data_IF_531469102332
#
_entry.id   IF_531469102332
#
_cell.length_a   1.000
_cell.length_b   1.000
_cell.length_c   1.000
_cell.angle_alpha   90.00
_cell.angle_beta   90.00
_cell.angle_gamma   90.00
#
_symmetry.space_group_name_H-M   'P 1'
#
loop_
_entity.id
_entity.type
_entity.pdbx_description
1 polymer ?
#
# COMPACT_ATOMS: atom_id res chain seq x y z
N UNK A 1 4.73 -2.86 26.04
CA UNK A 1 3.85 -4.22 25.36
C UNK A 1 2.52 -3.67 25.02
N UNK A 2 2.03 -2.78 24.53
CA UNK A 2 1.13 -2.91 23.01
C UNK A 2 1.59 -2.58 21.68
N UNK A 3 1.84 -3.65 21.23
CA UNK A 3 2.86 -3.91 20.02
C UNK A 3 3.66 -5.50 19.75
N UNK A 4 2.93 -6.16 20.85
CA UNK A 4 2.90 -7.27 20.53
C UNK A 4 1.04 -6.94 20.81
N UNK A 5 0.62 -7.66 19.54
CA UNK A 5 -0.67 -7.88 19.02
C UNK A 5 -0.72 -9.19 20.56
N UNK A 6 -1.12 -9.36 21.16
CA UNK A 6 -1.95 -10.51 21.82
C UNK A 6 -2.44 -10.54 20.57
N UNK A 7 -1.75 -11.54 19.84
CA UNK A 7 -3.15 -12.66 19.00
C UNK A 7 -3.81 -13.70 19.86
N UNK A 8 -4.94 -13.20 20.42
CA UNK A 8 -6.45 -13.88 20.81
C UNK A 8 -6.25 -14.93 19.61
N UNK A 9 -5.70 -15.93 20.07
CA UNK A 9 -6.07 -17.39 18.92
C UNK A 9 -7.58 -17.43 19.30
N UNK A 10 -7.99 -16.73 18.69
CA UNK A 10 -9.69 -17.11 18.28
C UNK A 10 -9.53 -18.18 17.67
N UNK A 11 -9.82 -19.00 17.71
CA UNK A 11 -10.49 -20.08 17.49
C UNK A 11 -11.24 -20.58 16.02
N UNK A 12 -11.38 -19.07 15.55
CA UNK A 12 -12.12 -18.94 14.51
C UNK A 12 -11.88 -18.24 13.44
N UNK A 13 -10.20 -18.56 12.71
CA UNK A 13 -9.56 -17.12 12.17
C UNK A 13 -10.09 -18.42 10.80
N UNK A 14 -10.85 -17.93 10.16
CA UNK A 14 -10.81 -18.86 8.53
C UNK A 14 -9.96 -17.46 7.85
N UNK A 15 -8.53 -17.58 7.94
CA UNK A 15 -7.68 -17.49 6.85
C UNK A 15 -7.72 -18.28 5.75
N UNK A 16 -6.92 -17.53 4.77
CA UNK A 16 -7.01 -19.01 3.84
C UNK A 16 -6.13 -19.71 3.38
N UNK A 17 -5.55 -19.77 4.64
CA UNK A 17 -4.44 -21.03 4.71
C UNK A 17 -2.68 -20.79 4.35
N UNK A 18 -2.12 -22.12 3.90
CA UNK A 18 -1.04 -21.55 3.22
C UNK A 18 -1.74 -21.17 1.39
N UNK A 19 -0.43 -19.87 1.35
CA UNK A 19 -0.50 -19.69 0.15
C UNK A 19 0.97 -19.75 -0.58
N UNK A 20 0.82 -19.45 -1.57
CA UNK A 20 2.23 -19.51 -2.93
C UNK A 20 2.18 -18.82 -3.46
N UNK A 21 3.72 -17.61 -3.30
CA UNK A 21 3.74 -16.12 -3.91
C UNK A 21 3.67 -16.74 -5.60
N UNK A 22 3.16 -16.73 -6.51
CA UNK A 22 3.34 -16.86 -8.07
C UNK A 22 4.05 -15.52 -9.05
N UNK A 23 4.93 -16.25 -9.35
CA UNK A 23 5.82 -14.87 -10.77
C UNK A 23 4.69 -15.19 -12.21
N UNK A 24 4.67 -14.07 -12.58
CA UNK A 24 4.58 -13.87 -14.05
C UNK A 24 5.03 -12.80 -14.82
N UNK A 25 5.94 -13.05 -15.82
CA UNK A 25 7.27 -12.29 -16.48
C UNK A 25 6.59 -11.55 -17.54
N UNK A 26 6.45 -10.36 -17.96
CA UNK A 26 6.17 -9.74 -19.35
C UNK A 26 7.25 -9.22 -20.21
N UNK A 27 7.53 -9.89 -21.27
CA UNK A 27 8.13 -10.01 -22.12
C UNK A 27 8.88 -8.92 -22.59
N UNK A 28 7.86 -8.20 -23.34
CA UNK A 28 7.64 -7.09 -24.48
C UNK A 28 7.88 -6.27 -23.18
N UNK A 29 8.46 -5.03 -23.72
CA UNK A 29 8.97 -3.67 -23.43
C UNK A 29 7.65 -2.41 -23.07
N UNK A 30 7.67 -2.31 -21.94
CA UNK A 30 6.53 -1.29 -21.65
C UNK A 30 7.02 -0.08 -21.99
N UNK A 31 6.01 0.85 -22.25
CA UNK A 31 6.23 2.56 -22.54
C UNK A 31 5.48 3.25 -20.76
N UNK A 32 6.62 3.49 -20.06
CA UNK A 32 6.86 4.26 -19.45
C UNK A 32 6.61 5.70 -19.59
N UNK A 33 5.68 6.38 -18.19
CA UNK A 33 5.17 7.68 -18.59
C UNK A 33 6.04 8.61 -18.80
N UNK A 34 7.60 8.51 -18.75
CA UNK A 34 8.85 9.45 -18.85
C UNK A 34 8.92 9.42 -20.30
N UNK A 35 8.43 7.75 -21.11
CA UNK A 35 8.46 7.93 -22.66
C UNK A 35 9.73 7.01 -22.96
N UNK A 36 10.40 6.01 -21.58
CA UNK A 36 11.25 5.34 -21.37
C UNK A 36 10.38 4.01 -22.04
N UNK A 37 11.36 3.08 -22.78
CA UNK A 37 11.17 1.09 -22.85
C UNK A 37 11.08 0.56 -22.07
N UNK A 38 10.67 0.20 -20.92
CA UNK A 38 11.78 -0.87 -19.94
C UNK A 38 11.22 -2.17 -19.85
N UNK A 39 11.47 -3.26 -20.02
CA UNK A 39 11.30 -5.00 -19.79
C UNK A 39 12.96 -5.30 -20.07
N UNK A 40 12.38 -6.75 -19.38
CA UNK A 40 11.28 -7.60 -19.52
C UNK A 40 10.81 -7.28 -17.59
N UNK A 41 9.91 -7.71 -17.30
CA UNK A 41 9.08 -6.98 -16.25
C UNK A 41 8.78 -8.44 -15.14
N UNK A 42 9.35 -8.76 -13.75
CA UNK A 42 8.20 -10.05 -13.69
C UNK A 42 7.91 -9.60 -12.65
N UNK A 43 6.29 -10.08 -12.56
CA UNK A 43 5.33 -9.55 -11.66
C UNK A 43 5.46 -10.64 -10.10
N UNK A 44 5.56 -10.44 -9.10
CA UNK A 44 4.87 -11.04 -7.97
C UNK A 44 3.57 -11.16 -7.39
N UNK A 45 2.81 -12.29 -7.50
CA UNK A 45 1.23 -12.16 -7.34
C UNK A 45 0.95 -13.36 -6.44
N UNK A 46 -0.36 -12.86 -5.66
CA UNK A 46 -0.89 -14.19 -5.10
C UNK A 46 -2.30 -13.91 -5.35
N UNK A 47 -2.90 -14.87 -5.44
CA UNK A 47 -4.73 -15.46 -5.31
C UNK A 47 -4.94 -16.16 -4.39
N UNK A 48 -6.38 -15.47 -4.11
CA UNK A 48 -7.42 -15.91 -3.06
C UNK A 48 -8.38 -16.33 -3.89
N UNK A 49 -9.55 -17.60 -3.29
CA UNK A 49 -10.38 -17.91 -3.61
C UNK A 49 -10.21 -18.70 -5.63
N UNK A 50 -11.58 -18.70 -5.58
CA UNK A 50 -11.89 -19.07 -7.67
C UNK A 50 -12.30 -18.11 -8.69
N UNK A 51 -11.20 -18.30 -9.33
CA UNK A 51 -12.44 -17.28 -10.96
C UNK A 51 -13.42 -18.09 -11.56
N UNK A 52 -14.64 -17.10 -11.37
CA UNK A 52 -15.84 -17.89 -12.46
C UNK A 52 -15.71 -18.10 -13.57
N UNK A 53 -16.27 -18.93 -13.99
CA UNK A 53 -16.47 -18.78 -16.02
C UNK A 53 -16.83 -17.72 -16.42
N UNK A 54 -17.37 -16.67 -16.09
CA UNK A 54 -17.68 -15.06 -16.70
C UNK A 54 -16.63 -14.76 -16.30
N UNK A 55 -15.84 -15.16 -15.55
CA UNK A 55 -14.24 -13.94 -15.24
C UNK A 55 -14.73 -12.76 -14.73
N UNK A 56 -15.77 -12.37 -14.14
CA UNK A 56 -16.16 -11.36 -13.45
C UNK A 56 -16.46 -11.42 -12.20
N UNK A 57 -15.71 -12.17 -11.30
CA UNK A 57 -15.96 -12.65 -10.01
C UNK A 57 -14.27 -11.65 -9.01
N UNK A 58 -13.50 -10.80 -9.67
CA UNK A 58 -12.27 -10.76 -9.21
C UNK A 58 -12.35 -9.18 -8.81
N UNK A 59 -11.62 -9.41 -7.50
CA UNK A 59 -11.20 -8.24 -6.68
C UNK A 59 -9.58 -8.01 -7.09
N UNK A 60 -9.43 -6.56 -7.37
CA UNK A 60 -7.66 -6.50 -7.48
C UNK A 60 -7.28 -5.91 -5.83
N UNK A 61 -6.39 -5.88 -5.22
CA UNK A 61 -6.11 -5.54 -3.90
C UNK A 61 -4.65 -5.21 -3.96
N UNK A 62 -4.76 -3.37 -4.01
CA UNK A 62 -3.87 -2.95 -3.87
C UNK A 62 -3.22 -2.14 -2.86
N UNK A 63 -1.49 -2.94 -2.30
CA UNK A 63 -1.07 -2.75 -1.27
C UNK A 63 -0.97 -1.01 -0.84
N UNK A 64 -0.64 -0.94 0.11
CA UNK A 64 0.17 0.61 0.61
C UNK A 64 1.57 0.55 0.38
N UNK A 65 2.45 2.07 0.66
CA UNK A 65 3.68 1.66 0.22
C UNK A 65 4.75 0.79 0.80
N UNK A 66 4.83 -0.04 2.01
CA UNK A 66 5.54 -1.12 2.41
C UNK A 66 4.81 -2.20 2.39
N UNK A 67 3.68 -2.67 1.79
CA UNK A 67 3.03 -3.75 1.13
C UNK A 67 3.70 -5.02 0.51
N UNK A 68 2.92 -5.76 0.18
CA UNK A 68 3.25 -6.54 -0.89
C UNK A 68 2.04 -7.93 -1.53
N UNK A 69 2.17 -8.78 -2.09
CA UNK A 69 1.38 -9.74 -2.65
C UNK A 69 1.04 -10.26 -1.76
N UNK A 70 1.37 -10.55 -0.46
CA UNK A 70 0.83 -11.14 0.61
C UNK A 70 -0.08 -10.32 1.42
N UNK A 71 -1.27 -10.69 0.69
CA UNK A 71 -1.99 -9.76 1.87
C UNK A 71 -3.16 -10.92 2.60
N UNK A 72 -2.84 -11.99 2.59
CA UNK A 72 -3.62 -13.12 3.51
C UNK A 72 -2.93 -14.44 3.54
N UNK A 73 -3.55 -15.09 4.31
CA UNK A 73 -2.65 -16.70 4.52
C UNK A 73 -1.01 -16.64 5.58
N UNK A 74 -0.47 -17.73 4.97
CA UNK A 74 0.96 -18.02 5.90
C UNK A 74 1.69 -18.49 4.25
N UNK A 75 2.91 -18.19 4.09
CA UNK A 75 3.77 -18.91 3.47
C UNK A 75 3.58 -20.71 3.66
N UNK A 76 4.31 -20.36 5.21
CA UNK A 76 4.56 -22.04 5.84
C UNK A 76 3.60 -22.03 7.17
N UNK A 77 3.74 -23.40 7.75
CA UNK A 77 2.64 -23.30 8.73
C UNK A 77 3.65 -22.86 10.74
N UNK A 78 5.44 -22.36 10.08
CA UNK A 78 5.74 -21.94 11.16
C UNK A 78 5.74 -20.18 11.09
N UNK A 79 5.00 -19.95 10.05
CA UNK A 79 5.25 -18.39 9.93
C UNK A 79 4.45 -17.96 11.01
N UNK A 80 4.64 -16.55 12.08
CA UNK A 80 4.05 -15.96 13.16
C UNK A 80 3.05 -15.19 13.22
N UNK A 81 3.19 -14.81 11.53
CA UNK A 81 1.96 -13.44 11.24
C UNK A 81 1.68 -14.00 9.66
N UNK A 82 0.35 -13.72 9.72
CA UNK A 82 -0.67 -13.69 8.11
C UNK A 82 0.10 -12.51 7.64
N UNK A 83 -0.31 -12.91 6.43
CA UNK A 83 -0.17 -11.70 5.49
C UNK A 83 -0.78 -10.35 5.69
N UNK A 84 -0.42 -9.25 5.32
CA UNK A 84 -0.70 -7.80 5.80
C UNK A 84 -1.99 -7.17 5.94
N UNK A 85 -3.29 -8.08 5.33
CA UNK A 85 -4.85 -7.66 5.24
C UNK A 85 -5.54 -9.01 5.26
N UNK A 86 -5.05 -10.12 6.45
CA UNK A 86 -5.72 -11.09 6.50
C UNK A 86 -7.00 -11.33 7.27
N UNK A 87 -7.23 -10.50 7.78
CA UNK A 87 -8.17 -10.23 8.72
C UNK A 87 -9.59 -9.19 7.82
N UNK A 88 -9.17 -8.70 6.14
CA UNK A 88 -9.98 -8.71 5.77
C UNK A 88 -10.11 -9.48 4.44
N UNK A 89 -9.19 -10.23 4.71
CA UNK A 89 -9.31 -11.14 3.05
C UNK A 89 -9.36 -12.54 3.79
N UNK A 90 -10.41 -13.39 3.19
CA UNK A 90 -10.74 -14.85 3.52
C UNK A 90 -12.31 -15.36 3.11
N UNK A 91 -12.35 -16.35 3.82
CA UNK A 91 -14.22 -17.25 3.79
C UNK A 91 -14.77 -16.08 4.85
N UNK A 92 -15.83 -15.56 4.24
CA UNK A 92 -16.42 -14.69 4.77
C UNK A 92 -16.07 -13.36 5.59
N UNK A 93 -14.98 -13.19 5.04
CA UNK A 93 -14.71 -11.78 5.27
C UNK A 93 -14.92 -10.43 4.66
N UNK A 94 -14.46 -9.40 4.35
CA UNK A 94 -14.73 -8.22 4.07
C UNK A 94 -14.53 -8.15 2.37
N UNK A 95 -13.17 -9.03 2.00
CA UNK A 95 -13.18 -9.17 0.76
C UNK A 95 -13.57 -11.35 0.51
N UNK A 96 -14.33 -11.24 0.79
CA UNK A 96 -14.73 -12.98 0.57
C UNK A 96 -14.43 -13.76 -0.44
N UNK A 97 -13.13 -14.84 -0.02
CA UNK A 97 -12.60 -15.22 -0.97
C UNK A 97 -13.82 -16.89 -1.65
N UNK A 98 -14.93 -17.16 -1.00
CA UNK A 98 -15.84 -17.88 -0.98
C UNK A 98 -16.81 -16.99 -2.15
N UNK A 99 -16.27 -16.04 -2.71
CA UNK A 99 -17.27 -15.47 -3.52
C UNK A 99 -16.13 -15.04 -4.49
N UNK A 100 -15.21 -14.49 -4.50
CA UNK A 100 -14.48 -13.24 -5.22
C UNK A 100 -13.29 -14.23 -5.25
N UNK A 101 -12.72 -13.92 -6.58
CA UNK A 101 -10.91 -14.39 -6.96
C UNK A 101 -10.33 -13.12 -6.73
N UNK A 102 -9.68 -13.12 -5.36
CA UNK A 102 -8.62 -11.97 -5.18
C UNK A 102 -7.51 -12.13 -5.62
N UNK A 103 -7.06 -11.09 -6.42
CA UNK A 103 -6.13 -10.92 -6.55
C UNK A 103 -5.07 -9.62 -6.05
N UNK A 104 -3.76 -10.21 -5.29
CA UNK A 104 -2.79 -9.34 -4.96
C UNK A 104 -1.62 -8.95 -5.25
N UNK A 105 -0.98 -8.10 -5.90
CA UNK A 105 0.26 -8.27 -6.54
C UNK A 105 0.95 -7.00 -6.18
N UNK A 106 2.85 -7.55 -6.06
CA UNK A 106 3.42 -6.04 -5.54
C UNK A 106 4.06 -5.59 -6.49
N UNK A 107 4.11 -4.00 -6.16
CA UNK A 107 4.39 -3.11 -7.59
C UNK A 107 5.25 -3.09 -7.72
N UNK A 108 5.04 -2.90 -8.90
CA UNK A 108 6.72 -2.37 -9.73
C UNK A 108 7.04 -0.97 -8.83
N UNK A 109 8.48 -1.58 -9.25
CA UNK A 109 9.70 -0.90 -8.14
C UNK A 109 10.03 -0.96 -6.57
N UNK A 110 8.96 -2.24 -6.81
CA UNK A 110 8.64 -2.51 -4.98
C UNK A 110 9.83 -3.77 -4.86
N UNK A 111 10.49 -4.39 -3.55
CA UNK A 111 11.38 -4.93 -3.34
C UNK A 111 10.73 -6.45 -3.01
N UNK A 112 9.64 -7.17 -2.72
CA UNK A 112 8.95 -8.22 -2.20
C UNK A 112 8.39 -9.18 -4.01
N UNK A 113 9.76 -9.19 -4.70
CA UNK A 113 9.55 -10.46 -5.98
C UNK A 113 9.25 -9.64 -7.50
N UNK A 114 8.61 -8.56 -7.28
CA UNK A 114 8.04 -7.69 -8.61
C UNK A 114 9.45 -7.11 -9.23
N UNK A 115 10.07 -6.72 -10.29
CA UNK A 115 10.85 -6.21 -10.73
C UNK A 115 11.20 -4.56 -9.87
N UNK A 116 12.24 -4.02 -9.62
CA UNK A 116 12.60 -3.27 -8.79
C UNK A 116 14.05 -2.68 -8.72
N UNK A 117 14.19 -1.57 -8.21
CA UNK A 117 15.86 -0.98 -8.13
C UNK A 117 16.85 -2.31 -7.61
N UNK A 118 16.23 -2.92 -6.81
CA UNK A 118 17.08 -4.54 -6.41
C UNK A 118 16.89 -5.57 -7.61
N UNK A 119 16.51 -5.48 -8.14
CA UNK A 119 16.20 -6.42 -9.39
C UNK A 119 17.59 -6.73 -10.07
N UNK A 120 17.84 -7.47 -11.00
CA UNK A 120 19.00 -7.97 -11.32
C UNK A 120 18.38 -7.47 -12.84
N UNK A 121 19.53 -6.23 -13.53
CA UNK A 121 19.62 -5.83 -15.24
C UNK A 121 19.91 -6.66 -15.68
N UNK A 122 19.18 -7.45 -16.66
CA UNK A 122 19.52 -8.42 -17.68
C UNK A 122 20.59 -7.46 -18.80
N UNK A 123 20.80 -6.16 -18.99
CA UNK A 123 21.87 -5.90 -19.66
C UNK A 123 23.36 -5.62 -19.01
N UNK A 124 23.11 -5.15 -17.43
CA UNK A 124 24.43 -5.79 -17.23
C UNK A 124 24.54 -6.52 -16.31
N UNK A 125 23.78 -7.29 -15.66
CA UNK A 125 23.92 -8.86 -14.91
C UNK A 125 24.15 -8.41 -13.39
N UNK A 126 23.36 -7.18 -12.96
CA UNK A 126 23.87 -6.23 -12.26
C UNK A 126 22.51 -5.79 -11.55
N UNK A 127 22.37 -5.70 -10.06
CA UNK A 127 21.19 -4.68 -10.02
C UNK A 127 21.08 -3.55 -10.12
N UNK A 128 19.83 -3.06 -10.57
CA UNK A 128 19.51 -1.67 -10.91
C UNK A 128 20.04 -0.45 -10.33
N UNK A 129 19.86 -0.72 -9.39
CA UNK A 129 19.85 0.91 -8.63
C UNK A 129 19.36 2.27 -8.85
N UNK A 130 20.02 3.00 -9.42
CA UNK A 130 19.55 4.23 -9.43
C UNK A 130 19.53 3.86 -11.19
N UNK A 131 20.20 3.32 -11.32
CA UNK A 131 19.89 2.67 -13.21
C UNK A 131 18.19 2.30 -13.32
N UNK A 132 17.51 2.09 -12.84
CA UNK A 132 15.92 1.77 -12.37
C UNK A 132 15.51 3.05 -13.01
N UNK A 133 14.13 2.86 -13.95
CA UNK A 133 13.49 4.52 -14.63
C UNK A 133 13.08 5.01 -13.06
N UNK A 134 12.62 6.17 -13.71
CA UNK A 134 11.38 6.43 -12.48
C UNK A 134 10.45 6.58 -12.85
N UNK A 135 9.30 5.78 -12.53
CA UNK A 135 8.39 4.99 -12.43
C UNK A 135 6.88 6.16 -11.75
N UNK A 136 5.67 5.92 -12.30
CA UNK A 136 4.31 6.45 -11.17
C UNK A 136 3.64 5.62 -11.55
N UNK A 137 2.69 6.06 -10.68
CA UNK A 137 1.28 5.09 -10.11
C UNK A 137 0.73 4.59 -11.77
N UNK A 138 0.68 5.14 -12.79
CA UNK A 138 0.14 4.85 -14.01
C UNK A 138 0.92 3.68 -14.23
N UNK A 139 2.71 3.54 -14.50
CA UNK A 139 3.36 2.81 -14.59
C UNK A 139 3.42 1.61 -14.34
N UNK A 140 2.97 1.54 -13.16
CA UNK A 140 2.45 -0.06 -12.00
C UNK A 140 1.14 -0.46 -12.56
N UNK A 141 0.01 0.08 -12.49
CA UNK A 141 -1.47 -0.27 -13.33
C UNK A 141 -1.23 -0.57 -14.59
N UNK A 142 -0.22 0.04 -15.52
CA UNK A 142 -0.10 -0.89 -16.98
C UNK A 142 0.44 -2.06 -16.87
N UNK A 143 1.25 -2.51 -15.69
CA UNK A 143 2.31 -3.68 -15.13
C UNK A 143 0.96 -4.45 -14.80
N UNK A 144 0.57 -3.84 -13.87
CA UNK A 144 -1.05 -4.79 -13.03
C UNK A 144 -1.81 -5.10 -14.46
N UNK A 145 -2.37 -4.20 -15.22
CA UNK A 145 -3.29 -4.60 -16.50
C UNK A 145 -2.84 -5.46 -17.09
N UNK A 146 -1.45 -5.94 -17.41
CA UNK A 146 -0.71 -7.25 -18.26
C UNK A 146 -0.63 -8.51 -17.13
N UNK A 147 -0.89 -8.34 -15.90
CA UNK A 147 -0.96 -9.14 -15.01
C UNK A 147 -2.84 -9.93 -15.11
N UNK A 148 -3.42 -9.17 -14.75
CA UNK A 148 -5.15 -9.17 -14.82
C UNK A 148 -5.43 -10.02 -16.38
N UNK A 149 -4.80 -9.04 -17.36
CA UNK A 149 -4.99 -9.63 -18.41
C UNK A 149 -4.62 -11.44 -18.90
N UNK A 150 -3.20 -11.69 -18.24
CA UNK A 150 -2.66 -13.04 -17.82
C UNK A 150 -3.44 -14.10 -17.47
N UNK A 151 -4.03 -13.45 -16.33
CA UNK A 151 -5.06 -13.84 -15.29
C UNK A 151 -6.32 -14.65 -15.97
N UNK A 152 -6.87 -13.51 -17.09
CA UNK A 152 -7.79 -13.69 -18.23
C UNK A 152 -9.33 -12.89 -17.70
N UNK A 153 -8.97 -11.86 -16.83
CA UNK A 153 -10.20 -11.53 -15.59
C UNK A 153 -10.86 -10.57 -16.91
N UNK A 154 -12.18 -10.49 -16.91
CA UNK A 154 -12.92 -9.78 -17.59
C UNK A 154 -13.48 -8.21 -17.13
N UNK A 155 -14.22 -8.57 -15.69
CA UNK A 155 -14.94 -7.30 -15.00
C UNK A 155 -13.77 -7.72 -13.63
N UNK A 156 -13.23 -6.09 -12.78
CA UNK A 156 -13.05 -6.28 -11.64
C UNK A 156 -13.33 -5.53 -11.04
N UNK A 157 -13.50 -5.73 -9.47
CA UNK A 157 -13.71 -4.34 -8.50
C UNK A 157 -11.52 -4.08 -7.70
N UNK A 158 -11.74 -2.82 -7.64
CA UNK A 158 -10.29 -2.38 -7.17
C UNK A 158 -10.79 -1.87 -5.87
N UNK A 159 -9.65 -2.33 -5.16
CA UNK A 159 -9.88 -2.17 -3.81
C UNK A 159 -8.63 -1.44 -3.28
N UNK A 160 -8.11 -0.36 -2.60
CA UNK A 160 -6.80 -0.21 -2.00
C UNK A 160 -6.72 0.87 -0.84
N UNK A 161 -6.02 0.92 0.33
CA UNK A 161 -5.46 1.35 1.17
C UNK A 161 -3.92 2.57 1.08
N UNK A 162 -4.13 3.72 1.33
CA UNK A 162 -3.43 4.15 1.29
C UNK A 162 -2.48 4.74 -0.23
N UNK A 163 -1.48 4.29 -0.39
CA UNK A 163 -1.12 4.69 -2.10
C UNK A 163 -1.76 3.43 -2.90
N UNK A 164 -2.23 2.59 -2.31
CA UNK A 164 -3.51 1.68 -2.82
C UNK A 164 -4.45 2.00 -3.62
N UNK A 165 -5.01 3.40 -2.68
CA UNK A 165 -6.04 4.28 -3.04
C UNK A 165 -5.77 4.93 -4.67
N UNK A 166 -4.78 5.28 -4.69
CA UNK A 166 -4.40 6.41 -5.60
C UNK A 166 -3.84 5.36 -6.74
N UNK A 167 -3.50 3.98 -6.64
CA UNK A 167 -3.31 2.84 -8.04
C UNK A 167 -5.15 2.80 -8.15
N UNK A 168 -5.92 2.15 -7.47
CA UNK A 168 -7.38 2.05 -7.63
C UNK A 168 -8.55 3.28 -8.63
N UNK A 169 -7.72 4.51 -7.70
CA UNK A 169 -8.28 5.72 -8.70
C UNK A 169 -7.94 5.65 -10.13
N UNK A 170 -6.19 5.58 -10.51
CA UNK A 170 -5.65 5.20 -11.85
C UNK A 170 -6.74 4.15 -12.03
N UNK A 171 -6.92 2.98 -11.74
CA UNK A 171 -7.78 1.92 -12.54
C UNK A 171 -8.94 2.26 -12.93
N UNK A 172 -9.54 3.07 -11.97
CA UNK A 172 -10.98 3.51 -12.70
C UNK A 172 -11.14 4.39 -13.80
N UNK A 173 -10.12 5.01 -14.22
CA UNK A 173 -9.59 6.05 -14.96
C UNK A 173 -9.20 5.43 -16.14
N UNK A 174 -8.73 4.71 -16.27
CA UNK A 174 -7.23 3.96 -17.51
C UNK A 174 -8.31 2.96 -18.27
N UNK A 175 -8.38 2.70 -16.99
CA UNK A 175 -9.36 0.81 -17.75
C UNK A 175 -11.25 0.56 -17.13
N UNK A 176 -11.83 1.98 -17.13
CA UNK A 176 -13.07 2.16 -17.05
C UNK A 176 -14.23 1.26 -17.65
N UNK A 177 -13.97 0.80 -18.71
CA UNK A 177 -14.37 -0.38 -19.06
C UNK A 177 -14.35 -2.21 -18.80
N UNK A 178 -13.56 -2.30 -17.46
CA UNK A 178 -13.21 -3.16 -16.88
C UNK A 178 -13.06 -2.74 -15.72
N UNK A 179 -13.18 -2.10 -14.91
CA UNK A 179 -13.88 -1.58 -13.26
C UNK A 179 -14.95 -1.47 -12.83
N UNK A 180 -15.66 -2.27 -12.38
CA UNK A 180 -17.10 -2.12 -11.74
C UNK A 180 -17.20 -1.61 -10.79
N UNK A 181 -16.29 -1.63 -9.88
CA UNK A 181 -16.43 -0.80 -8.41
C UNK A 181 -14.65 -0.41 -8.28
N UNK A 182 -14.91 0.69 -7.12
CA UNK A 182 -13.36 1.21 -6.71
C UNK A 182 -13.79 1.31 -5.03
N UNK A 183 -12.96 0.72 -4.18
CA UNK A 183 -12.77 0.85 -2.88
C UNK A 183 -11.64 1.65 -2.57
N UNK A 184 -11.66 2.98 -2.01
CA UNK A 184 -10.79 4.06 -1.54
C UNK A 184 -10.82 3.92 -0.02
N UNK A 185 -9.59 3.33 0.96
CA UNK A 185 -9.54 3.72 2.18
C UNK A 185 -8.32 4.07 2.31
N UNK A 186 -8.57 5.49 3.52
CA UNK A 186 -7.92 6.70 3.41
C UNK A 186 -6.61 6.70 2.32
N UNK A 187 -7.04 7.62 1.52
CA UNK A 187 -6.40 7.55 0.20
C UNK A 187 -6.70 9.29 0.03
N UNK A 188 -6.31 9.40 -1.05
CA UNK A 188 -5.74 11.14 -1.53
C UNK A 188 -5.95 10.66 -3.12
N UNK A 189 -6.24 11.84 -3.77
CA UNK A 189 -6.31 12.11 -5.52
C UNK A 189 -5.04 12.94 -5.92
N UNK A 190 -3.89 13.43 -4.68
CA UNK A 190 -2.93 13.96 -4.69
C UNK A 190 -2.40 14.11 -3.53
N UNK A 191 -0.95 13.78 -3.42
CA UNK A 191 -0.12 14.61 -1.89
C UNK A 191 -0.51 15.90 -1.74
N UNK A 192 -0.29 16.27 0.06
CA UNK A 192 -0.23 17.90 0.33
C UNK A 192 0.82 17.66 0.07
N UNK A 193 1.45 19.17 0.24
CA UNK A 193 3.01 19.50 0.67
C UNK A 193 3.67 19.25 1.65
N UNK A 194 2.99 19.36 2.61
CA UNK A 194 3.04 18.31 4.40
C UNK A 194 3.33 17.03 3.59
N UNK A 195 2.73 15.92 3.36
CA UNK A 195 2.95 14.91 2.86
C UNK A 195 4.64 14.66 1.32
N UNK A 196 3.94 15.92 0.98
CA UNK A 196 5.73 15.52 -0.23
C UNK A 196 7.22 15.85 0.87
N UNK A 197 6.41 17.04 1.75
CA UNK A 197 7.94 16.96 2.55
C UNK A 197 8.30 15.76 3.29
N UNK A 198 7.39 15.38 4.08
CA UNK A 198 7.85 14.01 4.59
C UNK A 198 8.66 12.97 3.70
N UNK A 199 8.24 12.92 2.50
CA UNK A 199 8.48 11.80 1.61
C UNK A 199 10.13 12.41 1.46
N UNK A 200 10.23 13.50 1.08
CA UNK A 200 11.76 14.23 1.03
C UNK A 200 12.78 14.63 2.28
N UNK A 201 12.04 14.37 3.26
CA UNK A 201 13.11 14.08 4.28
C UNK A 201 13.54 13.10 4.62
N UNK A 202 12.40 11.86 4.52
CA UNK A 202 12.96 10.32 4.21
C UNK A 202 13.84 10.12 3.07
N UNK A 203 13.41 10.33 2.07
CA UNK A 203 14.90 10.10 0.96
C UNK A 203 15.87 10.69 1.10
N UNK A 204 16.32 11.88 1.42
CA UNK A 204 17.17 12.64 1.78
C UNK A 204 17.83 12.26 3.26
N UNK A 205 17.39 11.28 4.27
CA UNK A 205 17.88 10.51 5.22
C UNK A 205 18.76 9.12 4.68
N UNK A 206 18.03 8.52 3.46
CA UNK A 206 18.88 7.93 2.72
C UNK A 206 20.05 8.23 1.64
N UNK A 207 19.85 9.12 1.17
CA UNK A 207 20.42 9.68 -0.16
C UNK A 207 21.94 10.33 0.73
N UNK A 208 21.71 10.72 2.03
CA UNK A 208 22.70 11.25 3.04
C UNK A 208 23.32 9.77 4.16
N UNK A 209 23.41 9.10 3.51
CA UNK A 209 23.27 8.12 4.48
C UNK A 209 25.10 7.20 3.60
N UNK A 210 26.75 7.46 4.35
CA UNK A 210 27.82 6.86 3.90
C UNK A 210 27.66 5.89 3.05
N UNK A 211 26.55 5.11 3.19
CA UNK A 211 26.67 3.81 2.96
C UNK A 211 25.61 3.51 1.36
N UNK A 212 25.03 4.31 1.39
CA UNK A 212 24.33 4.69 0.01
C UNK A 212 24.86 4.45 -1.78
N UNK A 213 26.35 4.67 -1.34
CA UNK A 213 26.84 4.43 -2.77
C UNK A 213 26.10 5.40 -3.81
N UNK A 214 25.44 6.17 -3.76
CA UNK A 214 24.89 6.55 -5.07
C UNK A 214 24.16 5.81 -5.20
N UNK A 215 23.24 4.70 -4.22
CA UNK A 215 22.52 3.60 -4.76
C UNK A 215 22.94 2.43 -4.96
N UNK A 216 24.38 2.40 -5.05
CA UNK A 216 25.55 0.85 -5.97
C UNK A 216 25.67 0.53 -4.65
N UNK A 217 24.76 0.27 -3.43
CA UNK A 217 25.49 -0.83 -2.44
C UNK A 217 24.98 -1.96 -2.11
N UNK A 218 24.20 -2.91 -2.97
CA UNK A 218 24.41 -3.94 -3.09
C UNK A 218 25.76 -4.65 -3.12
N UNK A 219 25.67 -6.13 -2.25
CA UNK A 219 26.55 -7.16 -2.26
C UNK A 219 27.66 -5.92 -1.54
N UNK A 220 27.70 -4.96 -1.09
CA UNK A 220 28.56 -4.21 -0.21
C UNK A 220 29.05 -5.27 1.34
N UNK A 221 29.48 -5.11 2.54
CA UNK A 221 29.31 -4.61 3.31
C UNK A 221 28.52 -4.22 3.96
N UNK A 222 28.89 -2.74 4.09
CA UNK A 222 27.48 -2.16 4.48
C UNK A 222 26.61 -1.56 3.87
N UNK A 223 25.22 -1.35 4.25
CA UNK A 223 23.87 -0.75 3.42
C UNK A 223 23.46 0.35 4.01
N UNK A 224 22.65 1.16 3.79
CA UNK A 224 22.70 2.13 3.96
C UNK A 224 21.17 2.39 5.01
N UNK A 225 21.23 1.50 6.25
CA UNK A 225 20.58 1.21 6.68
C UNK A 225 19.83 1.71 7.94
N UNK A 226 21.16 3.17 8.47
CA UNK A 226 20.82 4.17 9.18
C UNK A 226 19.30 5.08 8.92
N UNK A 227 20.10 5.32 7.22
CA UNK A 227 19.18 6.41 6.28
C UNK A 227 17.74 5.84 6.50
N UNK A 228 17.50 4.62 5.99
CA UNK A 228 16.37 3.32 5.73
C UNK A 228 15.95 3.43 7.10
N UNK A 229 16.36 3.48 8.60
CA UNK A 229 15.31 3.55 9.43
C UNK A 229 15.15 4.73 9.56
N UNK A 230 15.72 5.99 9.87
CA UNK A 230 15.36 7.30 9.72
C UNK A 230 14.18 7.46 9.26
N UNK A 231 13.77 6.88 7.88
CA UNK A 231 12.93 7.24 6.57
C UNK A 231 12.12 6.79 7.43
N UNK A 232 12.10 5.61 7.51
CA UNK A 232 10.76 4.47 8.92
C UNK A 232 10.39 4.95 9.82
N UNK A 233 11.16 5.57 10.52
CA UNK A 233 11.15 6.29 11.65
C UNK A 233 10.17 7.70 11.82
N UNK A 234 10.44 8.60 10.54
CA UNK A 234 9.52 9.37 10.35
C UNK A 234 8.40 9.15 10.12
N UNK A 235 8.19 8.31 9.07
CA UNK A 235 6.77 7.46 8.38
C UNK A 235 6.06 6.94 9.25
N UNK A 236 7.09 6.65 10.11
CA UNK A 236 5.74 5.79 11.39
C UNK A 236 4.98 7.07 12.27
N UNK A 237 5.73 8.21 12.58
CA UNK A 237 5.17 9.31 13.42
C UNK A 237 3.72 9.64 12.97
N UNK A 238 4.07 9.61 11.13
CA UNK A 238 2.97 10.30 10.15
C UNK A 238 1.43 9.39 10.08
N UNK A 239 2.28 7.82 10.77
CA UNK A 239 0.86 7.12 10.48
C UNK A 239 0.20 7.12 11.88
N UNK A 240 0.66 7.60 13.06
CA UNK A 240 0.07 7.26 14.18
C UNK A 240 -0.81 8.91 14.83
N UNK A 241 -1.74 8.45 15.84
CA UNK A 241 -1.88 9.71 16.01
C UNK A 241 -1.36 10.50 17.47
N UNK A 242 -1.49 11.46 17.60
CA UNK A 242 -1.03 12.21 19.04
C UNK A 242 -1.56 11.29 19.73
N UNK A 243 -2.55 11.37 20.39
CA UNK A 243 -3.37 10.68 21.65
C UNK A 243 -2.91 8.84 21.47
N UNK A 244 -2.42 8.49 20.67
CA UNK A 244 -2.72 7.26 20.88
C UNK A 244 -1.07 6.87 21.22
N UNK A 245 0.07 7.90 20.83
CA UNK A 245 1.20 7.80 21.02
C UNK A 245 1.34 8.20 22.56
N UNK A 246 0.48 9.75 23.29
CA UNK A 246 0.39 9.69 24.43
C UNK A 246 0.33 8.72 25.24
N UNK A 247 -0.51 8.07 25.06
CA UNK A 247 -1.46 7.24 26.06
C UNK A 247 -0.39 5.52 25.59
N UNK A 248 0.09 5.34 24.74
CA UNK A 248 1.02 4.06 24.46
C UNK A 248 2.63 4.62 25.23
N UNK A 249 3.25 5.58 25.14
CA UNK A 249 4.14 6.30 25.66
C UNK A 249 4.75 7.12 26.70
N UNK A 250 3.58 8.60 26.40
CA UNK A 250 3.68 9.49 26.95
C UNK A 250 5.12 10.06 27.48
N UNK A 251 5.41 10.58 28.64
CA UNK A 251 7.16 10.91 28.88
C UNK A 251 7.43 9.66 29.69
N UNK A 252 7.50 8.28 29.50
CA UNK A 252 7.65 7.60 30.27
C UNK A 252 9.11 7.33 30.19
N UNK A 253 10.44 7.22 30.59
CA UNK A 253 11.88 6.50 30.29
C UNK A 253 11.79 5.29 30.06
N UNK A 254 12.38 5.19 29.56
CA UNK A 254 12.78 3.36 28.81
C UNK A 254 13.71 2.80 30.15
N UNK A 255 13.60 1.45 30.79
CA UNK A 255 14.10 1.23 31.95
C UNK A 255 14.65 1.96 33.24
N UNK A 256 14.14 3.48 33.23
CA UNK A 256 14.81 4.33 34.22
C UNK A 256 13.90 5.20 34.70
N UNK A 257 14.47 5.83 35.77
CA UNK A 257 13.01 7.16 36.67
C UNK A 257 13.80 8.19 35.69
N UNK A 258 15.20 8.51 35.53
CA UNK A 258 15.78 9.44 34.95
C UNK A 258 16.45 9.43 34.14
N UNK A 259 16.84 11.19 33.50
CA UNK A 259 17.56 11.38 31.95
C UNK A 259 19.05 10.91 32.32
N UNK A 260 19.73 10.35 30.67
CA UNK A 260 20.79 10.15 31.20
C UNK A 260 22.10 11.14 31.17
N UNK A 261 21.44 12.51 30.44
CA UNK A 261 21.72 14.28 30.28
C UNK A 261 23.32 13.95 28.45
N UNK A 262 22.78 12.57 27.88
CA UNK A 262 23.40 12.47 26.86
C UNK A 262 22.81 12.28 25.55
N UNK A 263 22.72 11.54 24.03
CA UNK A 263 22.30 11.69 23.31
C UNK A 263 22.02 9.67 22.99
N UNK A 264 22.07 9.39 23.88
CA UNK A 264 21.21 8.16 24.16
C UNK A 264 19.91 8.12 24.31
N UNK A 265 19.11 6.64 24.15
CA UNK A 265 17.94 6.76 24.51
C UNK A 265 17.61 6.70 25.64
N UNK A 266 16.65 8.15 25.76
CA UNK A 266 16.02 8.15 27.41
C UNK A 266 14.62 7.76 27.47
N UNK A 267 13.77 8.19 26.36
CA UNK A 267 12.25 7.59 26.76
C UNK A 267 11.51 6.62 25.50
N UNK A 268 10.31 5.56 26.25
CA UNK A 268 10.13 4.62 25.68
C UNK A 268 9.91 4.71 23.98
N UNK A 269 9.33 5.69 23.74
CA UNK A 269 8.99 6.09 22.58
C UNK A 269 10.56 6.31 21.65
N UNK A 270 11.37 6.79 21.98
CA UNK A 270 12.54 6.57 20.90
C UNK A 270 13.32 4.97 20.89
N UNK A 271 13.22 4.34 21.70
CA UNK A 271 13.52 2.64 22.07
C UNK A 271 12.83 1.99 20.90
N UNK A 272 11.24 2.43 20.83
CA UNK A 272 10.51 1.90 19.92
C UNK A 272 10.65 2.53 17.99
N UNK A 273 10.49 3.64 18.04
CA UNK A 273 11.20 4.28 17.06
C UNK A 273 12.14 3.34 16.58
N UNK A 274 13.07 3.29 17.12
CA UNK A 274 14.56 2.71 16.79
C UNK A 274 14.91 1.04 16.41
N UNK A 275 13.60 0.36 17.18
CA UNK A 275 13.05 -1.01 17.16
C UNK A 275 11.89 -1.14 15.62
N UNK A 276 10.94 -0.42 15.59
CA UNK A 276 10.21 -0.19 14.27
C UNK A 276 11.11 -0.18 13.09
N UNK A 277 12.55 1.00 13.12
CA UNK A 277 12.97 1.19 12.36
C UNK A 277 14.22 -0.38 11.53
N UNK A 278 14.72 -0.75 12.73
CA UNK A 278 15.18 -1.74 12.55
C UNK A 278 14.68 -3.30 11.48
N UNK A 279 13.68 -3.07 12.15
CA UNK A 279 12.52 -4.43 11.75
C UNK A 279 12.19 -4.23 9.99
N UNK A 280 12.19 -2.45 9.81
CA UNK A 280 12.15 -2.41 8.24
C UNK A 280 13.02 -2.53 7.28
N UNK A 281 14.16 -1.89 7.99
CA UNK A 281 15.32 -2.20 7.16
C UNK A 281 15.83 -3.83 6.73
N UNK A 282 15.00 -4.75 7.39
CA UNK A 282 15.56 -6.27 7.00
C UNK A 282 14.16 -6.82 6.27
N UNK A 283 13.51 -6.18 5.55
CA UNK A 283 12.37 -6.20 4.96
C UNK A 283 12.13 -5.39 3.68
N UNK A 284 13.14 -4.34 3.22
CA UNK A 284 12.72 -3.28 2.70
C UNK A 284 13.91 -3.05 2.39
N UNK A 285 14.15 -2.36 0.63
CA UNK A 285 14.87 -1.82 -0.22
C UNK A 285 15.15 -0.35 -0.23
N UNK A 286 16.34 0.24 -0.27
CA UNK A 286 16.80 1.46 -0.06
C UNK A 286 15.53 2.72 -1.16
N UNK A 287 16.78 1.94 -2.43
CA UNK A 287 16.25 2.32 -3.74
C UNK A 287 14.92 2.15 -4.06
N UNK A 288 14.19 1.12 -3.19
CA UNK A 288 12.70 1.07 -3.59
C UNK A 288 12.02 1.75 -3.10
N UNK A 289 12.34 2.51 -1.91
CA UNK A 289 11.86 3.03 -0.54
C UNK A 289 11.82 4.90 -2.25
N UNK A 290 13.25 5.19 -2.19
CA UNK A 290 13.09 6.25 -3.34
C UNK A 290 12.64 6.13 -4.40
N UNK A 291 12.31 5.29 -4.91
CA UNK A 291 11.14 5.17 -5.97
C UNK A 291 9.61 5.44 -5.74
N UNK A 292 9.16 4.49 -5.24
CA UNK A 292 7.99 4.81 -4.92
C UNK A 292 7.40 5.95 -4.21
N UNK A 293 8.22 6.67 -3.04
CA UNK A 293 8.01 7.64 -2.31
C UNK A 293 7.55 8.70 -3.82
N UNK A 294 8.70 8.56 -4.50
CA UNK A 294 8.60 9.34 -5.76
C UNK A 294 7.25 9.62 -6.80
N UNK A 295 6.94 7.83 -6.75
CA UNK A 295 5.97 7.55 -7.60
C UNK A 295 4.50 8.48 -7.06
N UNK A 296 4.58 7.99 -5.70
CA UNK A 296 3.82 8.84 -4.88
C UNK A 296 3.29 10.10 -5.07
N UNK A 297 4.65 11.19 -4.77
CA UNK A 297 4.75 12.56 -5.12
C UNK A 297 4.11 13.06 -6.24
N UNK A 298 4.34 11.88 -7.36
CA UNK A 298 4.28 12.62 -8.71
C UNK A 298 2.56 12.40 -9.12
N UNK A 299 1.78 11.54 -8.27
CA UNK A 299 0.38 10.86 -8.29
C UNK A 299 -0.23 12.89 -8.00
N UNK A 300 -0.96 13.40 -8.90
CA UNK A 300 -1.83 14.19 -9.15
C UNK A 300 -2.53 14.33 -10.03
N UNK A 301 -3.98 13.85 -9.99
CA UNK A 301 -5.18 13.56 -10.96
C UNK A 301 -5.79 14.86 -11.81
N UNK A 302 -5.84 16.10 -10.64
CA UNK A 302 -6.36 16.87 -11.52
C UNK A 302 -5.13 17.44 -12.41
N UNK A 303 -3.75 17.77 -11.91
CA UNK A 303 -2.71 18.06 -12.62
C UNK A 303 -2.96 17.11 -14.04
N UNK A 304 -3.28 16.04 -14.43
CA UNK A 304 -3.14 15.37 -15.35
C UNK A 304 -4.64 15.58 -16.12
N UNK A 305 -5.54 15.84 -15.70
CA UNK A 305 -6.67 15.95 -16.29
C UNK A 305 -7.38 17.17 -16.35
N UNK A 306 -7.05 18.22 -16.01
CA UNK A 306 -7.49 19.98 -15.91
C UNK A 306 -8.03 20.05 -14.40
N UNK A 307 -8.91 18.77 -14.12
CA UNK A 307 -9.30 18.88 -12.91
C UNK A 307 -9.64 17.17 -12.67
N UNK A 308 -10.16 17.03 -11.02
CA UNK A 308 -10.70 15.58 -11.09
C UNK A 308 -12.04 15.63 -10.98
N UNK A 309 -12.73 16.56 -11.53
CA UNK A 309 -14.43 16.20 -12.21
C UNK A 309 -13.87 15.20 -13.62
N UNK A 310 -12.48 16.05 -14.25
CA UNK A 310 -12.91 15.77 -15.48
C UNK A 310 -11.75 14.50 -16.29
N UNK A 311 -10.75 14.01 -14.66
CA UNK A 311 -10.63 12.79 -14.70
C UNK A 311 -11.70 11.71 -14.32
N UNK A 312 -12.74 12.25 -13.31
CA UNK A 312 -13.62 10.73 -13.46
C UNK A 312 -15.04 10.78 -14.70
N UNK A 313 -14.93 11.79 -15.40
CA UNK A 313 -16.10 11.77 -16.53
C UNK A 313 -16.36 10.52 -17.07
N UNK A 314 -14.95 10.20 -17.38
CA UNK A 314 -15.33 8.68 -18.24
C UNK A 314 -15.17 7.08 -17.24
N UNK A 315 -15.06 7.33 -15.86
CA UNK A 315 -15.24 5.94 -14.95
C UNK A 315 -16.89 5.85 -15.22
N UNK A 316 -17.24 4.45 -15.42
CA UNK A 316 -18.16 3.67 -15.21
C UNK A 316 -18.55 2.84 -14.08
N UNK A 317 -17.08 2.91 -13.12
CA UNK A 317 -17.35 2.34 -11.51
C UNK A 317 -18.30 3.19 -10.77
N UNK A 318 -18.76 2.51 -9.62
CA UNK A 318 -19.65 2.91 -8.53
C UNK A 318 -18.06 2.93 -7.47
N UNK A 319 -18.30 4.15 -6.33
CA UNK A 319 -16.96 3.94 -5.43
C UNK A 319 -17.44 4.02 -4.25
N UNK A 320 -16.60 3.37 -3.54
CA UNK A 320 -16.84 3.72 -2.01
C UNK A 320 -15.66 4.28 -1.37
N UNK A 321 -15.57 5.65 -1.00
CA UNK A 321 -14.29 6.38 0.14
C UNK A 321 -14.83 6.23 1.34
N UNK A 322 -13.46 5.75 2.20
CA UNK A 322 -13.84 5.48 3.08
C UNK A 322 -12.32 6.37 3.83
N UNK A 323 -12.59 7.16 4.93
CA UNK A 323 -11.65 7.69 5.79
C UNK A 323 -11.82 8.19 6.97
N UNK A 324 -10.81 8.37 8.05
CA UNK A 324 -10.42 8.02 9.37
C UNK A 324 -10.45 9.22 10.14
N UNK A 325 -11.22 9.69 11.18
CA UNK A 325 -11.11 11.12 11.60
C UNK A 325 -9.96 11.94 12.18
N UNK A 326 -9.08 10.44 12.48
CA UNK A 326 -7.31 11.30 13.16
C UNK A 326 -6.65 11.55 12.24
N UNK A 327 -6.76 10.53 10.48
CA UNK A 327 -5.90 10.41 9.62
C UNK A 327 -5.11 11.49 9.17
N UNK A 328 -4.43 12.35 9.75
CA UNK A 328 -3.43 13.85 9.32
C UNK A 328 -2.78 13.20 8.15
N UNK A 329 -2.22 12.50 7.54
CA UNK A 329 -1.48 12.04 6.59
C UNK A 329 -2.62 12.13 5.60
N UNK A 330 -3.79 11.61 4.96
CA UNK A 330 -4.36 11.67 4.28
C UNK A 330 -6.10 12.12 5.03
N UNK A 331 -6.28 13.41 5.19
CA UNK A 331 -7.04 13.51 5.97
C UNK A 331 -8.70 13.80 5.54
N UNK A 332 -9.47 13.27 6.18
CA UNK A 332 -11.35 13.21 5.56
C UNK A 332 -11.17 14.58 4.95
N UNK A 333 -11.11 15.97 4.73
CA UNK A 333 -10.61 16.63 3.41
C UNK A 333 -10.04 16.27 2.38
N UNK A 334 -9.47 15.22 2.29
CA UNK A 334 -8.84 15.15 0.97
C UNK A 334 -10.04 13.69 0.54
N UNK A 335 -10.36 12.63 0.83
CA UNK A 335 -11.31 12.20 0.67
C UNK A 335 -12.90 12.68 0.16
N UNK A 336 -13.04 13.93 1.09
CA UNK A 336 -14.03 14.79 0.40
C UNK A 336 -13.84 15.58 -0.59
N UNK A 337 -13.00 15.57 -1.00
CA UNK A 337 -12.46 16.12 -2.46
C UNK A 337 -12.61 15.68 -3.22
N UNK A 338 -12.26 13.67 -3.63
CA UNK A 338 -12.45 12.89 -4.03
C UNK A 338 -13.99 12.72 -4.53
N UNK A 339 -15.10 12.84 -3.37
CA UNK A 339 -16.39 12.49 -3.08
C UNK A 339 -16.93 13.56 -4.25
N UNK A 340 -16.70 14.45 -3.57
CA UNK A 340 -17.52 16.10 -4.47
C UNK A 340 -17.19 15.93 -6.11
N UNK A 341 -15.84 15.41 -6.53
CA UNK A 341 -15.38 15.19 -7.68
C UNK A 341 -16.27 14.26 -8.32
N UNK A 342 -16.45 13.17 -7.85
CA UNK A 342 -17.26 11.94 -7.80
C UNK A 342 -19.01 12.31 -8.27
N UNK A 343 -19.31 13.14 -7.38
CA UNK A 343 -21.03 13.52 -7.44
C UNK A 343 -20.73 14.76 -8.72
N UNK A 344 -19.90 15.76 -8.52
CA UNK A 344 -20.05 16.60 -10.26
C UNK A 344 -20.10 15.93 -11.31
N UNK A 345 -19.11 15.05 -11.53
CA UNK A 345 -19.36 13.90 -12.09
C UNK A 345 -20.16 12.78 -12.89
N UNK A 346 -21.02 13.27 -11.92
CA UNK A 346 -22.71 12.40 -11.91
C UNK A 346 -22.23 10.86 -11.73
N UNK A 347 -21.25 10.54 -10.79
CA UNK A 347 -20.82 8.96 -10.40
C UNK A 347 -21.52 8.79 -8.96
N UNK A 348 -22.44 7.16 -9.26
CA UNK A 348 -22.93 6.63 -7.70
C UNK A 348 -21.00 6.45 -7.07
N UNK A 349 -21.31 7.01 -5.62
CA UNK A 349 -20.59 7.45 -4.87
C UNK A 349 -21.26 6.97 -3.55
N UNK A 350 -20.34 6.08 -2.26
CA UNK A 350 -20.87 6.31 -1.04
C UNK A 350 -19.23 6.62 -0.35
N UNK A 351 -19.52 7.32 0.89
CA UNK A 351 -19.10 8.20 1.63
C UNK A 351 -19.43 7.49 3.19
N UNK A 352 -18.14 6.84 3.64
CA UNK A 352 -18.19 6.87 5.51
C UNK A 352 -16.85 7.10 6.26
N UNK A 353 -17.23 8.26 6.73
CA UNK A 353 -16.10 8.47 7.72
C UNK A 353 -15.85 7.84 9.02
N UNK A 354 -15.17 7.13 9.13
CA UNK A 354 -14.83 5.98 10.65
C UNK A 354 -14.45 6.48 11.74
N UNK A 355 -14.84 6.84 12.61
CA UNK A 355 -14.35 7.30 13.84
C UNK A 355 -13.09 6.14 14.49
N UNK A 356 -11.65 6.69 14.18
CA UNK A 356 -11.05 5.93 14.97
C UNK A 356 -10.10 7.00 15.68
N UNK A 357 -8.89 6.35 16.40
CA UNK A 357 -7.90 6.99 17.48
C UNK A 357 -6.88 6.42 16.72
N UNK A 358 -6.73 5.86 15.45
CA UNK A 358 -5.28 4.99 15.41
C UNK A 358 -4.76 5.81 14.03
N UNK A 359 -4.95 7.18 13.89
CA UNK A 359 -4.74 7.78 12.75
C UNK A 359 -4.75 7.08 11.26
N UNK A 360 -3.72 7.04 10.43
CA UNK A 360 -3.50 6.37 8.82
C UNK A 360 -3.62 5.03 9.01
N UNK A 361 -2.75 4.16 10.22
CA UNK A 361 -2.84 2.67 10.32
C UNK A 361 -4.27 2.31 10.72
N UNK A 362 -5.06 2.94 10.82
CA UNK A 362 -6.89 2.88 11.09
C UNK A 362 -7.21 1.98 10.10
N UNK A 363 -6.67 1.85 8.87
CA UNK A 363 -7.50 0.69 7.48
C UNK A 363 -7.01 -0.49 7.90
N UNK A 364 -5.48 -0.65 8.49
CA UNK A 364 -4.82 -1.92 8.68
C UNK A 364 -5.77 -2.67 10.00
N UNK A 365 -6.07 -1.76 11.09
CA UNK A 365 -6.95 -2.17 12.38
C UNK A 365 -8.19 -2.09 12.72
N UNK A 366 -8.81 -1.48 11.86
CA UNK A 366 -10.58 -0.70 11.94
C UNK A 366 -11.01 -2.26 11.30
N UNK A 367 -10.85 -3.02 11.55
CA UNK A 367 -10.97 -4.18 10.43
C UNK A 367 -12.73 -4.45 10.47
N UNK A 368 -13.15 -4.53 11.64
CA UNK A 368 -14.85 -5.06 11.81
C UNK A 368 -15.70 -4.09 11.54
N UNK A 369 -15.57 -2.55 11.21
CA UNK A 369 -16.31 -1.77 10.94
C UNK A 369 -15.92 -1.70 9.39
N UNK A 370 -15.06 -1.71 8.87
CA UNK A 370 -14.45 -1.72 7.46
C UNK A 370 -15.20 -3.00 6.88
N UNK A 371 -15.45 -4.33 7.46
CA UNK A 371 -15.95 -5.39 6.62
C UNK A 371 -17.36 -5.11 6.77
N UNK A 372 -18.24 -4.38 8.05
CA UNK A 372 -19.10 -4.27 7.62
C UNK A 372 -19.71 -3.49 6.47
N UNK A 373 -19.47 -2.45 6.10
CA UNK A 373 -19.41 -1.28 5.03
C UNK A 373 -18.75 -1.98 3.99
N UNK A 374 -17.97 -2.89 3.80
CA UNK A 374 -17.48 -3.32 2.54
C UNK A 374 -18.17 -4.28 1.90
N UNK A 375 -18.49 -5.09 2.87
CA UNK A 375 -19.81 -6.28 2.57
C UNK A 375 -20.98 -5.71 1.94
N UNK A 376 -21.62 -4.41 2.73
CA UNK A 376 -22.39 -3.86 2.50
C UNK A 376 -22.85 -3.34 0.90
N UNK A 377 -21.48 -2.74 0.98
CA UNK A 377 -20.91 -1.98 -0.61
C UNK A 377 -21.22 -3.35 -1.76
N UNK A 378 -19.86 -4.25 -1.66
CA UNK A 378 -20.25 -4.86 -2.67
C UNK A 378 -21.35 -5.75 -2.57
N UNK A 379 -22.18 -5.87 -1.88
CA UNK A 379 -23.92 -6.64 -1.36
C UNK A 379 -24.37 -5.84 -2.62
N UNK A 380 -24.36 -4.54 -3.29
CA UNK A 380 -25.41 -3.72 -3.86
C UNK A 380 -26.48 -3.42 -2.81
N UNK A 381 -26.43 -3.60 -1.82
CA UNK A 381 -27.95 -3.55 -0.93
C UNK A 381 -28.24 -4.52 -0.58
N UNK A 382 -28.44 -6.17 -1.40
CA UNK A 382 -29.26 -6.95 -1.14
C UNK A 382 -28.63 -7.59 -0.04
N UNK A 383 -30.05 -7.45 1.10
CA UNK A 383 -29.65 -7.73 2.27
C UNK A 383 -29.98 -9.54 2.24
N UNK A 384 -29.01 -10.17 2.40
CA UNK A 384 -29.15 -11.71 2.99
C UNK A 384 -29.87 -11.64 4.11
N UNK A 385 -31.42 -11.80 4.17
CA UNK A 385 -32.04 -12.47 5.49
C UNK A 385 -31.20 -13.07 6.30
#
# INVERSE_FOLDING_TARGET
MIGDSVVHKNETTHSVGITVTKYFTIQDKICLESGEQFGPVQVAYETYGVLNDQKDNAILLLHALTGDAHAAGYHSEDDKKPGWWDDMVGPGKAFDTDKYFVISSNMLGGCSGTTGPCSINPDTGKPYGLDFPVITIEDAVKVQKKLVDYLGVKKLIVAGGSMGGMQALEWSIAHSDMVEAVIIIASTSRLTAQGIAFNAVGRNAILSDPYFNNGNYYGKENQPERGLAIARMVGHITYLCEESMHKKFGRRFQDKDKPNFDFNIDFQVESYLEHQGQVFVDRFDANSYLYITKAVDYFDLAQKHGSLKEAFEKTNARFLVMSFTTDWLFPTSQSKEIVQALIKAGKDVSFCEIESPCGHDAFLLEFETQTKIVKSFLSKGEINE
#
